data_IF_570592302698
#
_entry.id   IF_570592302698
#
_cell.length_a   1.000
_cell.length_b   1.000
_cell.length_c   1.000
_cell.angle_alpha   90.00
_cell.angle_beta   90.00
_cell.angle_gamma   90.00
#
_symmetry.space_group_name_H-M   'P 1'
#
loop_
_entity.id
_entity.type
_entity.pdbx_description
1 polymer ?
#
# COMPACT_ATOMS: atom_id res chain seq x y z
N UNK A 1 7.57 -20.11 22.94
CA UNK A 1 7.63 -18.91 22.81
C UNK A 1 6.27 -18.96 21.76
N UNK A 2 5.31 -18.34 22.72
CA UNK A 2 3.84 -18.35 22.33
C UNK A 2 3.75 -17.29 21.78
N UNK A 3 3.80 -16.76 20.19
CA UNK A 3 3.73 -15.53 18.90
C UNK A 3 2.64 -14.71 19.89
N UNK A 4 2.30 -13.56 20.31
CA UNK A 4 1.45 -12.37 20.70
C UNK A 4 0.49 -12.30 19.85
N UNK A 5 0.45 -12.75 18.57
CA UNK A 5 -0.76 -12.33 17.69
C UNK A 5 -1.28 -14.06 17.06
N UNK A 6 -2.44 -13.35 17.05
CA UNK A 6 -3.24 -15.02 16.46
C UNK A 6 -2.78 -15.24 15.24
N UNK A 7 -2.82 -14.27 13.98
CA UNK A 7 -2.56 -14.61 12.60
C UNK A 7 -0.59 -14.68 12.69
N UNK A 8 -0.05 -15.69 12.74
CA UNK A 8 1.13 -16.28 13.01
C UNK A 8 1.78 -16.72 11.67
N UNK A 9 3.41 -16.43 11.16
CA UNK A 9 3.29 -17.13 10.04
C UNK A 9 2.90 -18.48 10.37
N UNK A 10 3.27 -19.16 8.96
CA UNK A 10 2.91 -20.68 8.73
C UNK A 10 4.33 -21.29 9.35
N UNK A 11 3.98 -22.60 9.85
CA UNK A 11 4.82 -23.63 10.53
C UNK A 11 5.10 -24.66 10.28
N UNK A 12 6.07 -25.16 9.94
CA UNK A 12 6.35 -26.68 9.53
C UNK A 12 6.10 -27.46 10.46
N UNK A 13 5.68 -28.99 10.07
CA UNK A 13 5.57 -30.27 11.13
C UNK A 13 4.24 -29.50 12.24
N UNK A 14 3.43 -28.42 11.89
CA UNK A 14 2.83 -27.81 13.61
C UNK A 14 1.20 -28.67 13.12
N UNK A 15 0.37 -29.33 13.97
CA UNK A 15 -1.01 -29.44 13.92
C UNK A 15 -1.57 -27.91 14.18
N UNK A 16 -2.84 -27.90 13.47
CA UNK A 16 -3.88 -26.94 12.85
C UNK A 16 -4.74 -26.89 12.92
N UNK A 17 -5.71 -26.76 13.73
CA UNK A 17 -7.41 -26.69 14.25
C UNK A 17 -8.36 -25.85 12.83
N UNK A 18 -9.40 -26.91 12.59
CA UNK A 18 -10.61 -25.93 12.07
C UNK A 18 -10.47 -24.31 12.73
N UNK A 19 -10.69 -23.09 12.53
CA UNK A 19 -10.43 -21.93 12.33
C UNK A 19 -9.06 -21.68 12.57
N UNK A 20 -8.14 -21.81 12.92
CA UNK A 20 -6.60 -21.28 12.68
C UNK A 20 -6.32 -20.52 11.75
N UNK A 21 -5.75 -19.56 12.32
CA UNK A 21 -5.53 -18.66 10.72
C UNK A 21 -3.77 -18.30 10.80
N UNK A 22 -3.29 -18.08 9.89
CA UNK A 22 -1.74 -17.69 9.59
C UNK A 22 -1.61 -17.45 8.33
N UNK A 23 -0.36 -16.63 8.38
CA UNK A 23 0.32 -15.69 7.05
C UNK A 23 1.27 -16.29 6.45
N UNK A 24 0.90 -16.17 5.12
CA UNK A 24 2.32 -16.44 4.52
C UNK A 24 3.44 -16.19 4.97
N UNK A 25 5.03 -17.01 5.28
CA UNK A 25 6.21 -16.41 5.85
C UNK A 25 7.12 -15.81 4.89
N UNK A 26 6.85 -16.12 3.82
CA UNK A 26 8.04 -15.32 2.49
C UNK A 26 7.25 -13.80 2.33
N UNK A 27 8.53 -13.55 2.12
CA UNK A 27 8.70 -11.90 1.72
C UNK A 27 7.70 -10.91 1.32
N UNK A 28 6.89 -11.72 0.40
CA UNK A 28 5.81 -10.94 0.02
C UNK A 28 4.39 -11.00 0.54
N UNK A 29 4.67 -9.83 1.29
CA UNK A 29 3.24 -9.70 2.40
C UNK A 29 1.97 -10.01 1.64
N UNK A 30 1.36 -10.73 1.85
CA UNK A 30 -0.22 -10.57 1.19
C UNK A 30 -0.61 -10.35 2.25
N UNK A 31 -1.91 -9.38 1.55
CA UNK A 31 -2.83 -8.66 2.09
C UNK A 31 -4.13 -9.70 2.87
N UNK A 32 -3.65 -11.42 2.60
CA UNK A 32 -4.37 -12.01 2.59
C UNK A 32 -4.07 -13.36 3.65
N UNK A 33 -4.93 -13.59 4.55
CA UNK A 33 -5.22 -14.67 5.73
C UNK A 33 -5.10 -15.93 5.26
N UNK A 34 -4.94 -17.43 5.85
CA UNK A 34 -5.02 -18.12 5.55
C UNK A 34 -5.88 -18.92 6.65
N UNK A 35 -7.27 -19.49 6.64
CA UNK A 35 -7.96 -19.68 7.51
C UNK A 35 -8.06 -21.66 7.23
N UNK A 36 -7.70 -22.08 8.56
CA UNK A 36 -7.58 -23.65 8.45
C UNK A 36 -9.34 -24.36 8.26
N UNK A 37 -10.14 -24.64 7.37
CA UNK A 37 -10.40 -25.40 6.59
C UNK A 37 -10.97 -26.94 7.12
N UNK A 38 -10.22 -27.68 6.99
CA UNK A 38 -9.77 -28.83 7.59
C UNK A 38 -8.73 -29.22 8.28
N UNK A 39 -8.59 -29.72 9.22
CA UNK A 39 -8.17 -29.42 10.47
C UNK A 39 -6.50 -30.68 10.11
N UNK A 40 -5.18 -30.79 10.64
CA UNK A 40 -4.08 -31.43 10.05
C UNK A 40 -2.74 -31.08 10.66
N UNK A 41 -1.95 -32.03 10.39
CA UNK A 41 -0.26 -31.12 10.63
C UNK A 41 0.13 -30.77 9.33
N UNK A 42 0.70 -29.73 8.78
CA UNK A 42 1.24 -29.12 8.12
C UNK A 42 2.40 -29.50 7.54
N UNK A 43 3.06 -29.61 6.63
CA UNK A 43 3.72 -30.26 5.98
C UNK A 43 5.35 -29.83 6.36
N UNK A 44 6.37 -30.36 5.40
CA UNK A 44 8.01 -30.12 5.63
C UNK A 44 7.94 -28.58 5.32
N UNK A 45 7.62 -28.12 4.20
CA UNK A 45 7.39 -27.16 3.17
C UNK A 45 6.07 -26.28 3.31
N UNK A 46 6.18 -24.41 3.12
CA UNK A 46 5.29 -24.36 3.45
C UNK A 46 4.49 -24.52 2.16
N UNK A 47 2.76 -24.34 1.89
CA UNK A 47 2.36 -24.49 0.80
C UNK A 47 2.73 -23.24 -0.19
N UNK A 48 1.96 -23.30 -1.46
CA UNK A 48 1.78 -22.19 -2.65
C UNK A 48 0.86 -21.51 -1.80
N UNK A 49 0.57 -20.58 -1.23
CA UNK A 49 -0.98 -20.25 -1.24
C UNK A 49 -0.90 -19.19 -2.34
N UNK A 50 -2.35 -19.23 -2.35
CA UNK A 50 -3.50 -18.65 -3.30
C UNK A 50 -3.39 -17.50 -3.46
N UNK A 51 -3.60 -16.43 -4.04
CA UNK A 51 -3.59 -15.10 -4.12
C UNK A 51 -4.79 -14.58 -4.46
N UNK A 52 -6.12 -15.22 -4.45
CA UNK A 52 -7.34 -14.93 -4.57
C UNK A 52 -8.06 -15.13 -3.30
N UNK A 53 -8.82 -14.71 -3.00
CA UNK A 53 -9.98 -14.57 -2.01
C UNK A 53 -11.01 -16.40 -2.35
N UNK A 54 -11.00 -16.83 -1.04
CA UNK A 54 -11.81 -17.80 -1.96
C UNK A 54 -11.14 -19.17 -2.20
N UNK A 55 -9.93 -18.51 -2.66
CA UNK A 55 -9.16 -20.16 -3.02
C UNK A 55 -8.98 -20.92 -1.84
N UNK A 56 -9.02 -22.34 -2.22
CA UNK A 56 -8.21 -23.15 -0.97
C UNK A 56 -6.87 -23.94 -1.86
N UNK A 57 -6.06 -24.50 -1.17
CA UNK A 57 -5.01 -25.14 -0.91
C UNK A 57 -4.77 -26.26 -0.03
N UNK A 58 -4.26 -27.29 -0.49
CA UNK A 58 -3.72 -28.46 0.49
C UNK A 58 -2.49 -28.33 0.47
N UNK A 59 -2.26 -28.08 2.06
CA UNK A 59 -1.36 -27.93 2.67
C UNK A 59 -0.09 -29.16 2.81
N UNK A 60 -0.96 -30.34 3.33
CA UNK A 60 -0.26 -31.90 2.90
C UNK A 60 -1.19 -32.76 2.75
N UNK A 61 -1.03 -33.76 1.73
CA UNK A 61 -2.28 -34.64 1.25
C UNK A 61 -2.04 -35.37 2.42
N UNK A 62 -1.08 -36.09 3.26
CA UNK A 62 -1.12 -37.42 3.85
C UNK A 62 -1.82 -36.60 5.42
N UNK A 63 -2.21 -35.61 5.70
CA UNK A 63 -3.47 -35.19 6.60
C UNK A 63 -3.85 -34.61 6.41
N UNK A 64 -4.49 -34.42 5.09
CA UNK A 64 -5.24 -33.27 4.50
C UNK A 64 -5.89 -32.02 5.25
N UNK A 65 -4.52 -31.69 5.30
CA UNK A 65 -4.69 -29.75 6.11
C UNK A 65 -4.65 -29.23 4.73
N UNK A 66 -5.98 -28.77 5.10
CA UNK A 66 -6.43 -27.35 3.80
C UNK A 66 -6.35 -26.10 4.10
N UNK A 67 -6.17 -24.98 3.56
CA UNK A 67 -6.64 -23.27 3.69
C UNK A 67 -6.95 -23.02 2.86
N UNK A 68 -7.88 -21.91 3.35
CA UNK A 68 -8.85 -21.23 2.37
C UNK A 68 -8.53 -19.73 3.33
N UNK A 69 -8.16 -18.87 1.73
CA UNK A 69 -7.57 -17.69 1.25
C UNK A 69 -8.14 -16.66 2.09
N UNK A 70 -8.90 -15.70 2.69
CA UNK A 70 -9.43 -14.55 3.15
C UNK A 70 -8.95 -13.43 3.47
N UNK A 71 -9.79 -12.48 3.56
CA UNK A 71 -9.15 -11.00 3.68
C UNK A 71 -9.77 -10.19 4.70
N UNK A 72 -9.08 -10.29 5.97
CA UNK A 72 -9.33 -10.26 7.19
C UNK A 72 -10.48 -8.65 7.28
N UNK A 73 -9.55 -7.61 7.00
CA UNK A 73 -10.70 -6.40 6.95
C UNK A 73 -11.45 -6.42 6.16
N UNK A 74 -11.93 -7.03 4.81
CA UNK A 74 -13.02 -7.09 4.27
C UNK A 74 -14.16 -8.02 5.47
N UNK A 75 -13.60 -9.21 6.03
CA UNK A 75 -14.72 -9.86 6.73
C UNK A 75 -15.08 -8.93 7.71
N UNK A 76 -14.42 -8.34 8.40
CA UNK A 76 -14.62 -7.69 9.13
C UNK A 76 -15.57 -6.14 8.70
N UNK A 77 -15.57 -5.58 7.64
CA UNK A 77 -16.21 -4.91 7.16
C UNK A 77 -17.79 -5.42 6.81
N UNK A 78 -17.78 -6.61 6.48
CA UNK A 78 -18.78 -7.70 6.49
C UNK A 78 -19.73 -8.40 7.55
N UNK A 79 -19.25 -7.54 8.84
CA UNK A 79 -19.62 -8.69 10.09
C UNK A 79 -20.93 -7.41 10.01
N UNK A 80 -21.93 -8.45 11.00
CA UNK A 80 -22.75 -7.72 11.55
C UNK A 80 -22.68 -6.80 13.06
N UNK A 81 -21.72 -6.77 12.73
CA UNK A 81 -21.34 -5.67 14.76
C UNK A 81 -19.89 -5.51 14.24
N UNK A 82 -19.39 -4.88 13.35
CA UNK A 82 -17.88 -4.38 13.20
C UNK A 82 -17.17 -3.85 14.68
N UNK A 83 -16.21 -4.41 14.80
CA UNK A 83 -15.34 -3.18 15.95
C UNK A 83 -15.07 -1.87 15.57
N UNK A 84 -14.87 -1.13 16.37
CA UNK A 84 -14.63 0.60 16.40
C UNK A 84 -13.20 0.70 15.30
N UNK A 85 -13.58 1.24 14.24
CA UNK A 85 -12.45 1.88 13.04
C UNK A 85 -11.73 2.48 13.73
N UNK A 86 -10.15 2.55 13.98
CA UNK A 86 -9.01 3.42 14.35
C UNK A 86 -8.41 3.50 12.95
N UNK A 87 -7.94 4.79 13.13
CA UNK A 87 -7.26 5.90 12.48
C UNK A 87 -6.27 6.25 12.73
N UNK A 88 -4.80 5.63 12.40
CA UNK A 88 -3.15 5.84 13.43
C UNK A 88 -2.40 6.78 11.79
N UNK A 89 -1.76 7.76 12.33
CA UNK A 89 -0.78 8.60 12.03
C UNK A 89 0.22 8.26 11.96
N UNK A 90 1.45 8.18 10.76
CA UNK A 90 2.42 8.59 10.38
C UNK A 90 2.85 9.31 9.91
N UNK A 91 3.67 10.15 10.58
CA UNK A 91 4.28 11.73 9.96
C UNK A 91 5.96 11.47 9.48
N UNK A 92 6.49 11.35 8.59
CA UNK A 92 7.82 10.96 8.08
C UNK A 92 8.22 12.32 8.13
N UNK A 93 8.99 13.06 8.85
CA UNK A 93 9.43 14.47 8.77
C UNK A 93 10.97 14.17 7.96
N UNK A 94 11.28 14.87 6.95
CA UNK A 94 12.45 14.59 6.17
C UNK A 94 13.53 14.78 7.43
N UNK A 95 15.07 14.24 6.90
CA UNK A 95 16.25 14.89 7.76
C UNK A 95 16.27 16.31 7.77
N UNK A 96 16.74 16.35 9.54
CA UNK A 96 17.03 17.52 10.03
C UNK A 96 18.39 18.27 9.19
N UNK A 97 18.84 19.21 9.84
CA UNK A 97 20.36 19.77 9.28
C UNK A 97 21.55 18.26 9.85
N UNK A 98 21.20 17.63 10.57
CA UNK A 98 22.46 16.79 11.17
C UNK A 98 21.75 15.46 10.26
N UNK A 99 20.95 14.95 9.36
CA UNK A 99 20.81 13.72 8.77
C UNK A 99 19.51 12.88 9.44
N UNK A 100 18.98 13.32 10.53
CA UNK A 100 18.59 12.34 11.78
C UNK A 100 17.24 12.89 10.93
N UNK A 101 16.15 11.47 10.21
CA UNK A 101 14.57 11.68 9.84
C UNK A 101 13.70 11.36 11.23
N UNK A 102 12.88 11.66 11.18
CA UNK A 102 11.69 11.27 12.67
C UNK A 102 10.68 10.83 11.93
N UNK A 103 10.00 10.06 12.69
CA UNK A 103 8.62 9.77 12.50
C UNK A 103 7.67 10.11 14.03
N UNK A 104 6.93 11.00 13.72
CA UNK A 104 5.91 11.49 14.42
C UNK A 104 4.79 10.23 14.17
N UNK A 105 4.48 9.95 15.52
CA UNK A 105 3.10 9.12 15.52
C UNK A 105 1.96 9.32 16.26
N UNK A 106 0.99 9.00 15.57
CA UNK A 106 -0.51 10.10 16.28
C UNK A 106 -1.76 8.68 16.12
N UNK A 107 -2.80 9.03 17.03
CA UNK A 107 -3.99 8.82 16.98
C UNK A 107 -4.94 9.81 17.45
N UNK A 108 -5.87 10.28 16.56
CA UNK A 108 -6.92 10.57 17.27
C UNK A 108 -8.17 11.10 18.93
N UNK A 109 -7.54 9.97 19.01
CA UNK A 109 -8.81 9.99 20.20
C UNK A 109 -10.00 9.47 20.77
N UNK A 110 -10.63 9.19 19.31
CA UNK A 110 -11.42 9.02 19.10
C UNK A 110 -12.51 7.39 19.74
N UNK A 111 -13.49 7.72 19.99
CA UNK A 111 -14.25 5.94 20.69
C UNK A 111 -13.12 6.12 21.74
N UNK A 112 -13.47 6.58 22.65
CA UNK A 112 -12.87 6.45 24.21
C UNK A 112 -11.68 6.01 24.72
N UNK A 113 -10.83 5.89 23.27
CA UNK A 113 -9.25 5.37 23.50
C UNK A 113 -8.87 6.68 23.62
N UNK A 114 -8.49 7.41 24.64
CA UNK A 114 -8.06 8.28 25.67
C UNK A 114 -6.27 7.92 25.84
N UNK A 115 -6.30 6.39 25.57
CA UNK A 115 -4.18 5.94 26.26
C UNK A 115 -3.70 5.71 24.71
N UNK A 116 -2.25 5.99 24.88
CA UNK A 116 -1.63 5.76 23.77
C UNK A 116 -1.92 3.52 23.16
N UNK A 117 -2.08 3.95 21.63
CA UNK A 117 -2.53 2.43 21.02
C UNK A 117 -0.96 1.93 20.91
N UNK A 118 -1.14 0.75 21.06
CA UNK A 118 0.31 -0.01 19.98
C UNK A 118 -0.62 -0.68 19.22
N UNK A 119 0.37 -0.23 17.58
CA UNK A 119 -0.39 -1.43 16.74
C UNK A 119 1.31 -1.54 15.55
N UNK A 120 1.50 -2.93 15.55
CA UNK A 120 2.81 -3.27 14.87
C UNK A 120 4.45 -3.28 15.88
N UNK A 121 3.87 -3.08 17.43
CA UNK A 121 4.86 -3.09 17.64
C UNK A 121 5.14 -1.27 17.87
N UNK A 122 4.36 -0.59 17.38
CA UNK A 122 5.00 0.94 17.74
C UNK A 122 3.66 1.61 18.46
N UNK A 123 4.27 2.81 19.20
CA UNK A 123 3.18 3.36 20.36
C UNK A 123 2.66 4.19 19.50
N UNK A 124 1.91 4.39 19.47
CA UNK A 124 0.42 5.94 18.87
C UNK A 124 0.26 6.88 19.72
N UNK A 125 0.44 7.72 20.69
CA UNK A 125 0.57 8.38 21.51
C UNK A 125 -0.76 9.40 21.30
N UNK A 126 -2.34 8.95 22.22
CA UNK A 126 -3.37 9.97 21.90
C UNK A 126 -2.74 11.73 21.31
N UNK A 127 -3.60 12.47 20.68
CA UNK A 127 -3.28 13.52 19.95
C UNK A 127 -4.71 14.10 19.12
N UNK A 128 -5.18 15.11 20.11
CA UNK A 128 -6.09 15.85 19.09
C UNK A 128 -6.14 16.25 17.53
N UNK A 129 -6.61 15.24 16.92
CA UNK A 129 -5.94 14.76 15.72
C UNK A 129 -7.19 15.11 14.76
N UNK A 130 -7.54 16.01 13.96
CA UNK A 130 -9.04 16.29 12.72
C UNK A 130 -8.16 16.00 11.10
N UNK A 131 -8.95 14.78 11.03
CA UNK A 131 -8.72 14.78 9.06
C UNK A 131 -10.00 15.23 8.59
N UNK A 132 -10.27 15.56 7.27
CA UNK A 132 -10.99 16.03 6.45
C UNK A 132 -10.21 15.92 5.09
N UNK A 133 -11.42 15.36 4.05
CA UNK A 133 -11.53 15.77 2.62
C UNK A 133 -10.79 14.11 1.81
N UNK A 134 -10.57 13.07 2.88
CA UNK A 134 -10.14 11.99 2.20
C UNK A 134 -11.13 10.92 1.42
N UNK A 135 -11.91 11.71 0.57
CA UNK A 135 -12.66 11.18 -0.22
C UNK A 135 -12.31 11.08 -1.28
N UNK A 136 -12.46 9.98 -2.10
CA UNK A 136 -12.46 9.43 -3.80
C UNK A 136 -13.83 9.86 -3.82
N UNK A 137 -13.81 10.98 -5.07
CA UNK A 137 -14.57 11.22 -5.57
C UNK A 137 -14.14 10.59 -7.51
N UNK A 138 -15.57 10.12 -8.43
CA UNK A 138 -15.54 9.37 -9.05
C UNK A 138 -15.33 10.48 -10.45
N UNK A 139 -15.11 11.86 -9.95
CA UNK A 139 -15.12 12.92 -11.19
C UNK A 139 -13.96 13.90 -11.57
N UNK A 140 -12.73 12.67 -11.32
CA UNK A 140 -11.55 12.81 -11.56
C UNK A 140 -10.59 14.04 -10.90
N UNK A 141 -11.26 14.85 -10.04
CA UNK A 141 -10.36 15.60 -9.45
C UNK A 141 -9.22 14.70 -8.19
N UNK A 142 -8.29 14.92 -7.85
CA UNK A 142 -7.65 14.20 -6.95
C UNK A 142 -7.72 14.81 -5.51
N UNK A 143 -8.33 14.37 -4.27
CA UNK A 143 -8.90 14.96 -3.24
C UNK A 143 -7.21 15.71 -2.45
N UNK A 144 -7.67 16.73 -2.11
CA UNK A 144 -6.87 17.86 -1.12
C UNK A 144 -7.10 17.38 0.15
N UNK A 145 -7.03 16.49 1.02
CA UNK A 145 -7.31 16.54 2.22
C UNK A 145 -6.67 17.30 3.48
N UNK A 146 -6.99 17.88 4.59
CA UNK A 146 -6.54 18.53 5.35
C UNK A 146 -6.33 17.74 6.83
N UNK A 147 -4.70 17.91 7.36
CA UNK A 147 -4.55 17.23 8.60
C UNK A 147 -4.29 18.48 9.22
N UNK A 148 -5.00 18.20 10.61
CA UNK A 148 -5.15 19.38 11.77
C UNK A 148 -4.53 18.79 12.78
N UNK A 149 -3.87 18.98 13.50
CA UNK A 149 -3.01 19.03 14.71
C UNK A 149 -3.07 19.70 15.68
N UNK A 150 -3.22 19.09 16.89
CA UNK A 150 -2.98 20.38 18.27
C UNK A 150 -1.86 20.63 18.24
N UNK A 151 -1.52 21.71 18.39
CA UNK A 151 -0.57 22.31 18.88
C UNK A 151 0.02 22.27 20.59
N UNK A 152 -0.12 21.25 21.37
CA UNK A 152 0.00 21.27 22.93
C UNK A 152 1.15 21.94 23.19
N UNK A 153 1.38 23.52 23.94
CA UNK A 153 2.56 23.84 24.16
C UNK A 153 3.63 24.10 23.11
N UNK A 154 3.32 24.59 22.22
CA UNK A 154 4.17 24.87 20.80
C UNK A 154 4.85 23.44 20.46
N UNK A 155 4.68 22.61 20.90
CA UNK A 155 5.53 21.36 20.28
C UNK A 155 5.30 20.86 19.18
N UNK A 156 4.41 21.00 18.14
CA UNK A 156 4.40 20.95 16.21
C UNK A 156 5.11 22.10 16.18
N UNK A 157 5.01 23.30 16.23
CA UNK A 157 5.90 24.39 16.06
C UNK A 157 7.37 24.67 16.71
N UNK A 158 7.68 23.87 17.52
CA UNK A 158 9.17 23.73 17.72
C UNK A 158 9.62 22.70 16.52
N UNK A 159 8.78 21.70 16.33
CA UNK A 159 9.73 20.71 15.25
C UNK A 159 9.13 21.28 13.91
N UNK A 160 8.51 22.01 13.52
CA UNK A 160 8.45 22.74 12.20
C UNK A 160 9.65 23.36 12.47
N UNK A 161 10.31 24.34 13.12
CA UNK A 161 11.43 24.96 13.21
C UNK A 161 12.83 24.39 13.08
N UNK A 162 13.13 23.11 13.26
CA UNK A 162 13.89 22.10 13.24
C UNK A 162 13.45 21.27 11.92
N UNK A 163 12.25 20.65 11.51
CA UNK A 163 12.54 19.85 10.32
C UNK A 163 11.59 20.85 9.30
N UNK A 164 11.81 20.48 8.00
CA UNK A 164 11.35 21.25 6.77
C UNK A 164 10.11 20.62 6.82
N UNK A 165 8.83 20.28 7.11
CA UNK A 165 7.58 19.64 6.93
C UNK A 165 7.01 19.48 5.32
N UNK A 166 7.75 20.21 4.22
CA UNK A 166 7.18 20.18 3.14
C UNK A 166 7.72 18.92 2.24
N UNK A 167 6.86 18.06 1.63
CA UNK A 167 6.94 17.02 0.86
C UNK A 167 7.34 15.64 2.18
N UNK A 168 7.05 15.79 3.33
CA UNK A 168 7.14 14.69 4.46
C UNK A 168 5.57 13.81 4.19
N UNK A 169 5.86 12.53 4.15
CA UNK A 169 5.13 11.43 4.07
C UNK A 169 4.45 11.66 4.85
N UNK A 170 2.58 11.32 4.64
CA UNK A 170 2.18 11.50 6.21
C UNK A 170 1.19 10.12 5.49
N UNK A 171 0.97 8.72 6.32
CA UNK A 171 0.30 7.50 6.05
C UNK A 171 -0.63 7.66 7.05
N UNK A 172 -1.90 7.40 6.73
CA UNK A 172 -2.91 7.19 7.44
C UNK A 172 -3.46 5.64 7.48
N UNK A 173 -3.10 5.05 8.58
CA UNK A 173 -3.58 3.61 8.65
C UNK A 173 -4.52 3.51 9.40
N UNK A 174 -5.64 2.74 8.69
CA UNK A 174 -6.73 2.40 9.55
C UNK A 174 -6.74 1.03 9.86
N UNK A 175 -7.44 0.66 10.34
CA UNK A 175 -7.42 -0.97 11.13
C UNK A 175 -9.46 -1.12 12.04
N UNK A 176 -9.13 -2.19 12.69
CA UNK A 176 -10.22 -2.25 13.19
C UNK A 176 -9.60 -2.55 14.72
N UNK A 177 -10.41 -2.14 16.19
CA UNK A 177 -9.65 -2.33 17.27
C UNK A 177 -9.68 -3.78 17.72
N UNK A 178 -10.23 -5.11 16.85
CA UNK A 178 -9.86 -6.31 17.45
C UNK A 178 -8.72 -6.57 17.04
N UNK A 179 -7.56 -6.02 15.79
CA UNK A 179 -6.41 -5.94 15.19
C UNK A 179 -5.22 -5.47 16.45
N UNK A 180 -5.46 -4.31 16.77
CA UNK A 180 -4.59 -4.46 17.62
C UNK A 180 -4.30 -5.26 18.48
N UNK A 181 -2.42 -4.70 18.72
CA UNK A 181 -1.63 -5.28 19.41
C UNK A 181 -2.24 -5.42 21.40
N UNK A 182 -1.99 -7.14 21.51
CA UNK A 182 -2.38 -7.03 23.12
C UNK A 182 -2.28 -6.77 23.80
N UNK A 183 -1.31 -5.96 23.95
CA UNK A 183 -0.92 -4.91 24.91
C UNK A 183 -1.92 -3.23 25.42
N UNK A 184 -3.02 -3.49 23.94
CA UNK A 184 -4.06 -2.07 24.45
C UNK A 184 -5.44 -3.26 24.85
N UNK A 185 -5.11 -4.05 25.37
CA UNK A 185 -6.29 -4.73 25.99
C UNK A 185 -5.77 -5.66 27.29
N UNK A 186 -6.16 -4.30 28.88
CA UNK A 186 -5.24 -4.66 29.52
C UNK A 186 -6.18 -6.45 30.92
N UNK A 187 -6.63 -7.14 29.63
CA UNK A 187 -7.20 -8.47 30.37
C UNK A 187 -5.99 -9.69 30.60
N UNK A 188 -5.82 -9.71 32.03
CA UNK A 188 -5.08 -10.69 32.57
C UNK A 188 -5.77 -11.95 32.10
N UNK A 189 -5.03 -12.94 31.20
CA UNK A 189 -5.67 -13.80 31.08
C UNK A 189 -4.94 -14.87 31.99
N UNK A 190 -5.12 -15.02 33.14
CA UNK A 190 -5.05 -15.57 34.41
C UNK A 190 -5.31 -17.29 34.06
N UNK A 191 -4.69 -18.03 34.17
CA UNK A 191 -5.30 -19.75 33.90
C UNK A 191 -6.31 -19.63 35.46
N UNK A 192 -7.21 -19.39 35.06
CA UNK A 192 -8.67 -19.37 35.73
C UNK A 192 -8.51 -21.68 36.43
N UNK A 193 -7.87 -21.12 37.25
CA UNK A 193 -8.69 -22.85 37.95
C UNK A 193 -9.77 -22.36 38.57
N UNK A 194 -10.79 -24.02 38.07
CA UNK A 194 -12.49 -23.42 38.83
C UNK A 194 -12.53 -22.95 40.08
N UNK A 195 -11.58 -22.60 41.20
CA UNK A 195 -11.55 -21.26 42.39
C UNK A 195 -10.82 -20.56 41.80
N UNK A 196 -11.46 -19.54 42.52
CA UNK A 196 -11.14 -17.82 42.37
C UNK A 196 -10.05 -17.58 43.27
N UNK A 197 -9.29 -18.74 43.61
CA UNK A 197 -7.80 -18.43 44.23
C UNK A 197 -6.78 -18.08 43.43
N UNK A 198 -6.07 -16.47 43.61
CA UNK A 198 -5.01 -16.38 43.23
C UNK A 198 -3.65 -16.96 43.17
N UNK A 199 -3.65 -17.67 42.32
CA UNK A 199 -2.55 -18.73 42.09
C UNK A 199 -1.08 -17.82 41.98
N UNK A 200 -0.44 -17.61 43.28
CA UNK A 200 0.88 -17.91 43.56
C UNK A 200 1.90 -18.92 43.21
N UNK A 201 2.86 -18.36 42.66
CA UNK A 201 4.06 -19.82 42.61
C UNK A 201 4.86 -20.09 43.97
N UNK A 202 5.54 -21.17 44.43
CA UNK A 202 5.95 -21.36 45.94
C UNK A 202 7.20 -20.36 46.41
N UNK A 203 7.28 -19.86 45.08
CA UNK A 203 8.82 -18.27 45.51
C UNK A 203 8.23 -17.14 45.88
N UNK A 204 6.60 -16.75 46.04
CA UNK A 204 6.54 -15.09 46.04
C UNK A 204 6.44 -14.94 44.90
N UNK A 205 6.74 -15.17 43.65
CA UNK A 205 7.16 -14.50 42.41
C UNK A 205 5.40 -13.87 42.24
N UNK A 206 5.62 -12.97 41.80
CA UNK A 206 4.12 -12.87 41.15
C UNK A 206 3.79 -12.71 39.76
N UNK A 207 2.72 -14.18 39.24
CA UNK A 207 2.76 -14.20 37.98
C UNK A 207 2.03 -13.25 37.06
N UNK A 208 3.19 -12.98 36.11
CA UNK A 208 3.64 -12.24 34.71
C UNK A 208 2.37 -12.92 33.88
N UNK A 209 0.95 -11.90 34.11
CA UNK A 209 0.03 -12.33 33.38
C UNK A 209 0.21 -11.42 31.89
N UNK A 210 0.38 -12.63 30.86
CA UNK A 210 0.25 -12.22 29.44
C UNK A 210 -0.97 -11.11 28.87
N UNK A 211 -1.17 -10.51 28.75
CA UNK A 211 -2.24 -9.73 27.56
C UNK A 211 -1.98 -10.60 26.66
N UNK A 212 -3.38 -10.87 26.07
CA UNK A 212 -3.73 -11.63 25.11
C UNK A 212 -4.83 -11.57 24.11
N UNK A 213 -4.29 -10.86 22.78
CA UNK A 213 -5.34 -10.75 21.84
C UNK A 213 -5.54 -11.48 20.80
N UNK A 214 -6.46 -13.08 20.82
CA UNK A 214 -6.10 -14.02 19.47
C UNK A 214 -6.82 -13.60 18.40
N UNK A 215 -6.70 -11.65 18.13
CA UNK A 215 -7.29 -11.64 17.01
C UNK A 215 -6.25 -10.31 16.45
N UNK A 216 -5.33 -9.96 16.91
CA UNK A 216 -4.22 -9.10 16.99
C UNK A 216 -3.47 -9.62 15.23
N UNK A 217 -3.87 -8.62 14.86
CA UNK A 217 -2.96 -8.81 13.06
C UNK A 217 -2.31 -7.68 12.44
N UNK A 218 -0.99 -7.51 12.65
CA UNK A 218 -0.13 -6.13 12.22
C UNK A 218 -0.51 -5.85 10.95
N UNK A 219 -1.16 -6.77 9.92
CA UNK A 219 -1.34 -6.98 8.40
C UNK A 219 -2.81 -6.33 8.42
N UNK A 220 -3.41 -6.65 8.82
CA UNK A 220 -4.68 -6.05 9.00
C UNK A 220 -5.58 -4.66 8.90
N UNK A 221 -4.80 -4.16 7.91
CA UNK A 221 -4.60 -2.48 7.66
C UNK A 221 -4.79 -2.07 6.36
N UNK A 222 -5.76 -1.01 6.29
CA UNK A 222 -5.52 0.06 4.95
C UNK A 222 -4.32 1.11 5.12
N UNK A 223 -3.63 1.40 4.09
CA UNK A 223 -2.96 2.29 4.24
C UNK A 223 -2.95 3.12 2.87
N UNK A 224 -2.84 4.80 3.48
CA UNK A 224 -3.12 5.53 2.69
C UNK A 224 -1.80 6.19 2.83
N UNK A 225 -1.41 6.42 1.37
CA UNK A 225 -0.15 7.71 1.50
C UNK A 225 -0.30 8.78 0.99
N UNK A 226 -0.22 9.75 1.88
CA UNK A 226 -0.34 11.63 1.41
C UNK A 226 1.42 11.84 1.68
N UNK A 227 1.35 13.01 1.25
CA UNK A 227 2.64 14.14 1.41
C UNK A 227 2.22 15.49 1.62
N UNK A 228 2.65 16.22 2.88
CA UNK A 228 2.19 17.82 3.40
C UNK A 228 2.45 18.81 2.24
N UNK A 229 1.69 18.88 1.57
CA UNK A 229 1.85 20.13 0.10
C UNK A 229 2.40 21.61 0.65
N UNK A 230 1.35 21.70 1.58
CA UNK A 230 1.70 23.31 2.77
C UNK A 230 1.32 23.18 3.91
N UNK A 231 1.72 24.36 4.78
CA UNK A 231 1.19 24.85 5.92
C UNK A 231 0.34 25.60 5.50
N UNK A 232 -1.42 25.13 5.79
CA UNK A 232 -1.78 26.28 5.84
C UNK A 232 -2.19 27.36 6.84
N UNK A 233 -2.52 27.06 8.24
CA UNK A 233 -2.20 27.38 9.12
C UNK A 233 -1.50 27.09 9.92
N UNK A 234 -0.70 27.84 11.45
CA UNK A 234 -0.01 27.57 12.11
C UNK A 234 -0.52 28.52 13.20
N UNK A 235 -0.99 27.86 14.42
CA UNK A 235 -1.42 28.99 15.80
C UNK A 235 -0.45 28.53 17.21
N UNK A 236 -0.96 28.76 18.23
CA UNK A 236 -0.87 28.67 19.35
C UNK A 236 -1.80 27.41 19.74
N UNK A 237 -2.63 26.91 19.15
CA UNK A 237 -3.78 26.22 19.45
C UNK A 237 -3.62 24.95 18.45
N UNK A 238 -3.64 25.07 17.11
CA UNK A 238 -3.25 24.09 15.72
C UNK A 238 -2.54 24.52 14.79
N UNK A 239 -1.57 23.30 14.21
CA UNK A 239 -0.97 23.60 12.67
C UNK A 239 -2.38 22.62 11.97
N UNK A 240 -2.40 23.56 10.61
CA UNK A 240 -3.14 22.50 9.45
C UNK A 240 -2.46 22.34 8.25
N UNK A 241 -2.14 21.21 7.86
CA UNK A 241 -1.42 20.62 6.78
C UNK A 241 -2.11 20.21 5.88
N UNK A 242 -2.17 20.88 3.97
CA UNK A 242 -2.67 20.68 2.95
C UNK A 242 -1.94 19.21 2.74
N UNK A 243 -2.90 18.04 2.31
CA UNK A 243 -1.97 17.20 2.06
C UNK A 243 -2.42 17.02 0.44
N UNK A 244 -1.62 15.89 -0.26
CA UNK A 244 -1.47 16.08 -1.63
C UNK A 244 -0.97 14.77 -1.90
N UNK A 245 -1.46 13.82 -3.28
CA UNK A 245 -1.16 12.75 -3.70
C UNK A 245 0.17 12.78 -4.11
N UNK A 246 1.28 12.06 -4.40
CA UNK A 246 2.00 11.83 -4.88
C UNK A 246 2.55 12.00 -6.10
N UNK A 247 1.70 12.11 -6.85
CA UNK A 247 1.26 12.41 -8.49
C UNK A 247 1.32 13.82 -8.60
N UNK A 248 0.89 14.89 -7.91
CA UNK A 248 0.87 16.32 -7.71
C UNK A 248 1.96 17.10 -7.69
N UNK A 249 2.45 16.12 -6.78
CA UNK A 249 4.03 16.95 -5.96
C UNK A 249 4.79 16.87 -7.25
N UNK A 250 4.88 15.76 -8.27
CA UNK A 250 5.73 15.67 -9.01
C UNK A 250 6.16 16.14 -10.77
N UNK A 251 4.76 16.90 -10.59
CA UNK A 251 4.25 17.82 -11.87
C UNK A 251 4.23 17.01 -12.92
N UNK A 252 3.80 15.39 -12.55
CA UNK A 252 3.52 14.60 -13.69
C UNK A 252 2.41 14.80 -14.57
N UNK A 253 2.81 15.60 -15.87
CA UNK A 253 1.78 15.81 -16.96
C UNK A 253 1.31 14.49 -17.05
N UNK A 254 0.33 14.01 -17.38
CA UNK A 254 -0.61 12.78 -17.62
C UNK A 254 -1.67 12.69 -18.79
N UNK A 255 -1.51 12.57 -19.93
CA UNK A 255 -0.70 11.27 -20.31
C UNK A 255 0.80 12.47 -20.65
N UNK A 256 1.85 11.17 -20.35
CA UNK A 256 3.33 11.58 -20.94
C UNK A 256 3.46 11.69 -22.02
N UNK A 257 2.40 11.48 -23.50
CA UNK A 257 2.55 11.24 -24.88
C UNK A 257 1.08 12.09 -24.96
N UNK A 258 1.66 13.09 -25.55
CA UNK A 258 0.48 14.20 -26.39
C UNK A 258 -0.04 13.03 -27.37
N UNK A 259 -1.34 13.42 -27.49
CA UNK A 259 -2.76 13.12 -28.04
C UNK A 259 -2.88 13.85 -29.53
N UNK A 260 -1.85 12.93 -30.60
CA UNK A 260 -1.75 13.49 -31.84
C UNK A 260 -2.19 12.92 -32.80
N UNK A 261 -2.84 12.62 -34.09
CA UNK A 261 -2.80 11.94 -34.88
C UNK A 261 -1.83 11.58 -35.44
N UNK A 262 -0.68 12.22 -35.61
CA UNK A 262 0.77 11.76 -36.13
C UNK A 262 1.66 10.91 -34.99
N UNK A 263 2.64 9.78 -35.36
CA UNK A 263 3.21 9.14 -35.07
C UNK A 263 4.57 10.23 -34.07
N UNK A 264 4.58 9.77 -33.04
CA UNK A 264 5.85 10.31 -32.11
C UNK A 264 6.90 9.78 -31.81
N UNK A 265 6.77 8.29 -32.36
CA UNK A 265 8.20 7.36 -32.16
C UNK A 265 9.42 7.99 -33.29
N UNK A 266 10.72 8.06 -32.85
CA UNK A 266 11.99 8.42 -33.08
C UNK A 266 11.53 7.51 -34.78
N UNK A 267 12.07 7.51 -35.88
CA UNK A 267 12.18 6.84 -36.64
C UNK A 267 13.24 6.24 -37.04
N UNK A 268 13.44 4.53 -37.19
CA UNK A 268 14.51 3.79 -36.84
C UNK A 268 15.08 3.73 -35.44
N UNK A 269 14.63 3.66 -34.71
CA UNK A 269 14.34 3.42 -33.33
C UNK A 269 14.15 2.72 -32.41
N UNK A 270 14.37 2.46 -31.36
CA UNK A 270 13.81 1.36 -30.36
C UNK A 270 12.24 0.72 -30.99
N UNK A 271 11.66 1.77 -30.53
CA UNK A 271 9.83 2.06 -30.27
C UNK A 271 9.16 1.77 -31.99
N UNK A 272 9.82 2.40 -33.35
CA UNK A 272 9.95 1.72 -34.68
C UNK A 272 11.16 1.22 -35.09
N UNK A 273 10.55 0.22 -35.33
CA UNK A 273 12.28 -1.01 -35.79
C UNK A 273 12.21 -1.20 -36.80
N UNK A 274 12.16 -0.24 -38.05
CA UNK A 274 12.19 -0.07 -39.37
C UNK A 274 13.52 -0.73 -39.67
N UNK A 275 13.92 -1.62 -40.22
CA UNK A 275 15.54 -1.90 -40.62
C UNK A 275 15.57 -2.38 -41.70
N UNK A 276 14.47 -2.54 -43.21
CA UNK A 276 14.43 -2.46 -44.44
C UNK A 276 15.41 -1.65 -44.98
N UNK A 277 15.71 -2.08 -45.87
CA UNK A 277 16.47 -1.19 -47.29
C UNK A 277 15.65 -0.12 -47.87
N UNK A 278 14.16 -0.32 -48.17
CA UNK A 278 13.79 0.52 -48.60
C UNK A 278 13.57 1.86 -48.19
N UNK A 279 13.89 2.66 -48.98
CA UNK A 279 13.83 4.20 -48.40
C UNK A 279 12.92 5.29 -48.69
N UNK A 280 12.72 5.84 -48.21
CA UNK A 280 11.56 7.14 -48.67
C UNK A 280 11.36 8.73 -48.34
N UNK A 281 10.79 9.33 -49.20
CA UNK A 281 10.90 10.45 -48.84
C UNK A 281 9.59 11.00 -48.12
N UNK A 282 9.77 12.21 -47.26
CA UNK A 282 8.19 12.51 -46.21
C UNK A 282 7.10 12.25 -46.67
N UNK A 283 7.04 12.38 -48.19
CA UNK A 283 5.57 12.23 -49.21
C UNK A 283 5.06 10.98 -49.22
N UNK A 284 5.84 9.81 -48.64
CA UNK A 284 6.00 8.29 -48.69
C UNK A 284 6.50 7.97 -50.48
N UNK A 285 7.54 8.77 -50.93
CA UNK A 285 8.04 8.12 -52.00
C UNK A 285 9.49 7.23 -51.91
N UNK A 286 9.24 6.29 -52.59
CA UNK A 286 10.25 5.35 -52.92
C UNK A 286 11.41 6.18 -53.79
N UNK A 287 12.75 6.10 -52.66
CA UNK A 287 14.07 6.81 -52.98
C UNK A 287 14.40 5.61 -54.20
N UNK A 288 15.01 5.59 -55.44
CA UNK A 288 15.40 4.88 -56.01
C UNK A 288 16.60 5.82 -56.70
N UNK A 289 17.83 4.93 -57.07
CA UNK A 289 19.31 5.52 -57.77
C UNK A 289 19.94 5.73 -56.43
N UNK A 290 21.40 6.17 -56.31
CA UNK A 290 22.10 6.09 -55.55
C UNK A 290 22.80 4.91 -54.71
N UNK A 291 23.72 4.97 -53.98
CA UNK A 291 24.40 4.12 -52.82
C UNK A 291 23.15 3.73 -51.62
N UNK A 292 23.41 2.48 -50.80
CA UNK A 292 22.68 2.49 -49.86
C UNK A 292 22.46 3.17 -49.09
N UNK A 293 23.59 4.18 -48.74
CA UNK A 293 24.05 4.70 -47.53
C UNK A 293 23.42 5.91 -48.14
N UNK A 294 23.24 6.33 -49.40
CA UNK A 294 23.29 7.58 -49.35
C UNK A 294 21.24 7.86 -49.49
N UNK A 295 20.75 6.59 -49.41
CA UNK A 295 19.43 6.60 -49.69
C UNK A 295 18.86 6.30 -48.30
N UNK A 296 19.86 5.80 -47.42
CA UNK A 296 19.30 6.07 -46.07
C UNK A 296 19.58 7.39 -44.78
N UNK A 297 20.28 8.42 -45.55
CA UNK A 297 20.66 8.96 -45.37
C UNK A 297 19.59 9.94 -45.28
N UNK A 298 18.95 9.80 -46.98
CA UNK A 298 17.59 10.86 -47.03
C UNK A 298 16.53 9.81 -46.47
N UNK A 299 16.41 8.97 -46.19
CA UNK A 299 15.24 8.06 -45.62
C UNK A 299 14.66 8.81 -44.42
N UNK A 300 13.58 9.26 -44.93
CA UNK A 300 12.34 10.19 -43.76
C UNK A 300 11.28 9.50 -43.72
N UNK A 301 10.44 9.38 -42.52
CA UNK A 301 9.03 9.21 -42.25
C UNK A 301 8.01 10.24 -42.11
N UNK A 302 6.80 10.45 -42.69
CA UNK A 302 6.08 10.68 -42.89
C UNK A 302 5.13 11.15 -41.72
N UNK A 303 5.15 9.98 -40.96
CA UNK A 303 4.64 10.20 -39.40
C UNK A 303 3.43 9.75 -39.59
N UNK A 304 2.54 9.30 -40.52
CA UNK A 304 0.81 8.98 -40.70
C UNK A 304 0.81 7.44 -40.66
N UNK A 305 -0.24 7.31 -40.91
CA UNK A 305 -0.75 5.68 -40.58
C UNK A 305 -0.38 5.19 -41.94
N UNK A 306 -0.46 5.87 -43.40
CA UNK A 306 -0.55 5.64 -44.42
C UNK A 306 1.25 5.03 -44.73
N UNK A 307 2.43 5.70 -43.57
CA UNK A 307 3.59 5.92 -43.84
C UNK A 307 4.16 4.85 -43.44
N UNK A 308 3.12 4.48 -41.77
CA UNK A 308 4.04 3.34 -41.32
C UNK A 308 3.20 1.97 -42.28
N UNK A 309 1.97 1.62 -43.09
CA UNK A 309 1.52 0.71 -43.63
C UNK A 309 2.10 0.11 -44.99
N UNK A 310 2.48 1.38 -45.51
CA UNK A 310 3.82 1.33 -46.67
C UNK A 310 5.43 0.27 -45.94
N UNK A 311 5.55 1.15 -45.05
CA UNK A 311 6.84 0.26 -43.98
C UNK A 311 6.75 -0.60 -43.87
N UNK A 312 5.36 -1.40 -43.07
CA UNK A 312 5.15 -2.87 -42.30
C UNK A 312 3.87 -3.05 -43.04
N UNK A 313 3.73 -3.58 -44.07
CA UNK A 313 3.25 -4.30 -44.76
C UNK A 313 2.53 -5.57 -43.72
N UNK A 314 1.65 -5.86 -44.32
CA UNK A 314 1.21 -7.35 -43.57
C UNK A 314 0.87 -7.64 -42.22
N UNK A 315 1.92 -6.63 -41.12
CA UNK A 315 2.21 -6.70 -39.97
C UNK A 315 1.52 -5.57 -39.17
N UNK A 316 1.67 -6.00 -37.71
CA UNK A 316 1.17 -5.01 -36.66
C UNK A 316 1.79 -3.82 -36.70
N UNK A 317 1.34 -2.82 -37.11
CA UNK A 317 1.80 -1.30 -37.11
C UNK A 317 2.23 -0.75 -35.72
N UNK A 318 3.55 -0.51 -35.72
CA UNK A 318 4.07 -0.27 -34.27
C UNK A 318 4.24 1.52 -34.63
N UNK A 319 2.72 1.88 -34.94
CA UNK A 319 2.34 3.30 -35.04
C UNK A 319 2.46 4.08 -33.66
N UNK A 320 2.59 5.07 -33.36
CA UNK A 320 2.98 6.10 -32.25
C UNK A 320 1.91 6.70 -31.89
N UNK A 321 0.88 7.17 -32.95
CA UNK A 321 -0.21 8.11 -33.14
C UNK A 321 -1.27 7.12 -32.53
N UNK A 322 -2.30 8.82 -32.42
CA UNK A 322 -3.67 7.89 -32.02
C UNK A 322 -4.67 8.67 -33.34
N UNK A 323 -5.05 7.96 -34.47
CA UNK A 323 -5.60 8.27 -35.40
C UNK A 323 -6.86 8.60 -35.16
N UNK A 324 -7.77 8.05 -34.17
CA UNK A 324 -8.89 8.55 -33.77
C UNK A 324 -8.87 10.38 -33.55
N UNK A 325 -7.81 10.77 -32.68
CA UNK A 325 -7.85 11.87 -32.25
C UNK A 325 -8.32 13.16 -32.84
N UNK A 326 -8.50 13.22 -34.56
CA UNK A 326 -9.45 14.00 -35.16
C UNK A 326 -10.47 14.15 -35.74
N UNK A 327 -11.43 13.30 -35.04
CA UNK A 327 -12.50 13.11 -34.96
C UNK A 327 -13.39 13.71 -33.19
N UNK A 328 -12.57 14.14 -32.54
CA UNK A 328 -13.04 14.93 -31.46
C UNK A 328 -12.66 16.78 -31.43
N UNK A 329 -12.54 17.06 -32.45
CA UNK A 329 -12.40 18.43 -32.70
C UNK A 329 -13.64 18.89 -33.35
#
# INVERSE_FOLDING_TARGET
MAFPYSCHPWQANRFYAVGDVVRASREERHTLAFKCIVAGTSGSNEPAFPRQITSTVIDNEASDLEWEAFEPLAEQLQALAPTAIIDLFEIKLTEDRNGVADTLRYHAGKNGLVSDIVFDGKTYPAAPVEVDGFEFTSKGTLPRPTLRVANVNGAISSLLALYNPLKARVRRIRTFAKFLDPVNFNQPRGSQTEADDDVTTEGGGSLIYQTFNDTADPDAKMVETWYIDRVSSENLQLVEFELTAKLDLTNLQLPRRTVTEFCQWEYRKRECPYVRDDCFTIDDQLITGGTLEERKAADTCGKRVSSCQLRFPNQTLPFGGFPGARLQA
#
